data_IF_755523440433
#
_entry.id   IF_755523440433
#
_cell.length_a   1.000
_cell.length_b   1.000
_cell.length_c   1.000
_cell.angle_alpha   90.00
_cell.angle_beta   90.00
_cell.angle_gamma   90.00
#
_symmetry.space_group_name_H-M   'P 1'
#
loop_
_entity.id
_entity.type
_entity.pdbx_description
1 polymer ?
#
# COMPACT_ATOMS: atom_id res chain seq x y z
N UNK A 1 -41.39 41.44 39.30
CA UNK A 1 -40.18 40.60 39.25
C UNK A 1 -38.62 41.07 38.76
N UNK A 2 -38.03 41.13 39.74
CA UNK A 2 -36.82 41.83 39.63
C UNK A 2 -35.71 41.77 38.18
N UNK A 3 -35.33 42.57 37.62
CA UNK A 3 -34.69 42.60 36.60
C UNK A 3 -33.53 42.11 37.21
N UNK A 4 -32.29 41.45 37.78
CA UNK A 4 -31.42 41.04 37.88
C UNK A 4 -32.08 39.58 38.32
N UNK A 5 -33.06 39.13 38.71
CA UNK A 5 -33.25 38.01 38.52
C UNK A 5 -33.87 37.01 37.21
N UNK A 6 -34.36 38.07 36.15
CA UNK A 6 -34.30 37.55 34.38
C UNK A 6 -33.33 37.66 34.34
N UNK A 7 -31.98 38.74 34.11
CA UNK A 7 -31.19 38.50 33.61
C UNK A 7 -30.09 37.45 33.93
N UNK A 8 -30.09 36.66 35.54
CA UNK A 8 -29.07 35.44 35.43
C UNK A 8 -30.20 34.44 34.75
N UNK A 9 -31.55 33.93 35.07
CA UNK A 9 -31.88 33.03 34.52
C UNK A 9 -31.82 32.89 33.04
N UNK A 10 -31.68 33.81 32.53
CA UNK A 10 -31.52 34.33 31.16
C UNK A 10 -29.80 34.07 30.71
N UNK A 11 -28.98 34.49 31.34
CA UNK A 11 -27.40 33.90 31.95
C UNK A 11 -27.51 32.26 32.05
N UNK A 12 -28.13 31.56 33.17
CA UNK A 12 -28.20 30.45 33.02
C UNK A 12 -28.75 29.34 31.81
N UNK A 13 -29.77 30.02 31.13
CA UNK A 13 -30.17 29.01 30.32
C UNK A 13 -29.37 29.26 28.97
N UNK A 14 -28.72 30.15 28.95
CA UNK A 14 -27.81 30.38 27.30
C UNK A 14 -26.82 29.44 27.57
N UNK A 15 -26.52 29.65 28.95
CA UNK A 15 -24.92 28.56 29.34
C UNK A 15 -25.32 26.73 29.36
N UNK A 16 -26.66 26.60 29.67
CA UNK A 16 -27.10 25.31 29.61
C UNK A 16 -27.21 24.65 28.25
N UNK A 17 -27.77 25.69 26.96
CA UNK A 17 -27.70 25.66 25.97
C UNK A 17 -26.78 25.37 25.06
N UNK A 18 -25.30 25.45 25.70
CA UNK A 18 -24.33 26.14 24.75
C UNK A 18 -23.53 24.85 25.22
N UNK A 19 -23.67 24.27 26.45
CA UNK A 19 -23.38 23.09 27.04
C UNK A 19 -23.97 21.88 26.26
N UNK A 20 -25.18 21.72 26.01
CA UNK A 20 -26.26 21.27 25.00
C UNK A 20 -25.72 21.17 23.81
N UNK A 21 -25.23 21.66 23.51
CA UNK A 21 -24.73 21.96 21.74
C UNK A 21 -23.13 21.16 21.97
N UNK A 22 -22.10 21.54 22.59
CA UNK A 22 -21.29 21.03 22.53
C UNK A 22 -21.09 20.00 23.13
N UNK A 23 -21.49 18.93 23.93
CA UNK A 23 -21.97 17.98 24.34
C UNK A 23 -22.44 16.82 23.21
N UNK A 24 -23.34 17.90 22.26
CA UNK A 24 -23.74 17.01 21.14
C UNK A 24 -22.87 17.12 19.96
N UNK A 25 -22.06 18.01 19.64
CA UNK A 25 -20.62 18.05 18.85
C UNK A 25 -19.87 17.33 19.14
N UNK A 26 -19.50 17.18 20.37
CA UNK A 26 -18.49 16.19 21.06
C UNK A 26 -18.87 14.79 20.82
N UNK A 27 -20.16 14.64 21.16
CA UNK A 27 -20.63 13.27 20.86
C UNK A 27 -20.90 12.86 19.02
N UNK A 28 -20.99 13.85 18.78
CA UNK A 28 -21.46 13.38 16.90
C UNK A 28 -19.55 13.34 16.57
N UNK A 29 -18.79 13.74 16.91
CA UNK A 29 -17.14 14.56 16.65
C UNK A 29 -16.68 12.94 17.41
N UNK A 30 -17.12 12.52 18.44
CA UNK A 30 -16.93 11.24 19.29
C UNK A 30 -16.84 9.87 18.60
N UNK A 31 -18.31 9.98 18.18
CA UNK A 31 -19.14 8.97 17.33
C UNK A 31 -18.64 9.05 15.50
N UNK A 32 -18.37 9.76 15.17
CA UNK A 32 -17.63 9.89 13.37
C UNK A 32 -16.30 9.98 13.27
N UNK A 33 -15.41 9.93 14.28
CA UNK A 33 -13.95 9.35 14.51
C UNK A 33 -13.69 7.89 14.67
N UNK A 34 -14.16 7.11 13.89
CA UNK A 34 -13.60 6.29 13.38
C UNK A 34 -12.31 6.44 12.84
N UNK A 35 -11.06 6.65 13.28
CA UNK A 35 -9.70 6.34 12.58
C UNK A 35 -9.79 5.13 12.13
N UNK A 36 -9.33 4.92 10.68
CA UNK A 36 -8.95 3.97 9.85
C UNK A 36 -8.21 3.19 10.98
N UNK A 37 -8.38 2.24 11.52
CA UNK A 37 -7.60 1.47 12.41
C UNK A 37 -7.22 0.80 11.16
N UNK A 38 -5.54 1.32 10.75
CA UNK A 38 -4.65 0.37 10.13
C UNK A 38 -4.56 -1.29 10.19
N UNK A 39 -5.47 -1.84 9.74
CA UNK A 39 -5.68 -3.37 9.60
C UNK A 39 -7.10 -3.74 9.15
N UNK A 40 -8.06 -3.05 9.06
CA UNK A 40 -8.96 -3.75 9.04
C UNK A 40 -9.41 -3.26 7.54
N UNK A 41 -9.25 -4.97 6.83
CA UNK A 41 -9.81 -5.37 5.38
C UNK A 41 -8.66 -4.81 4.57
N UNK A 42 -9.13 -5.04 3.40
CA UNK A 42 -7.49 -5.16 1.70
C UNK A 42 -7.01 -3.98 2.19
N UNK A 43 -5.92 -3.23 2.05
CA UNK A 43 -5.27 -2.63 1.48
C UNK A 43 -5.41 -1.76 -0.16
N UNK A 44 -5.31 -0.36 -0.45
CA UNK A 44 -5.82 -0.03 -0.81
C UNK A 44 -7.03 0.07 -1.80
N UNK A 45 -7.09 0.29 -3.35
CA UNK A 45 -8.49 -0.12 -3.95
C UNK A 45 -8.51 -1.50 -4.74
N UNK A 46 -9.92 -1.61 -5.67
CA UNK A 46 -10.01 -2.83 -6.12
C UNK A 46 -9.22 -2.17 -6.97
N UNK A 47 -8.03 -3.85 -8.00
CA UNK A 47 -7.22 -3.45 -9.23
C UNK A 47 -8.31 -4.65 -10.28
N UNK A 48 -7.39 -4.47 -11.71
CA UNK A 48 -8.13 -5.35 -12.42
C UNK A 48 -6.87 -5.11 -13.65
N UNK A 49 -5.32 -6.34 -13.04
CA UNK A 49 -4.33 -6.23 -14.01
C UNK A 49 -4.11 -7.71 -14.58
N UNK A 50 -2.74 -7.51 -15.06
CA UNK A 50 -2.84 -9.53 -15.37
C UNK A 50 -1.09 -9.55 -15.38
N UNK A 51 -0.65 -11.06 -14.81
CA UNK A 51 0.37 -11.27 -14.70
C UNK A 51 1.15 -11.41 -15.72
N UNK A 52 2.67 -11.37 -15.55
CA UNK A 52 3.38 -11.78 -16.62
C UNK A 52 3.03 -12.82 -17.53
N UNK A 53 1.99 -13.97 -17.51
CA UNK A 53 1.43 -14.60 -17.97
C UNK A 53 0.40 -14.34 -18.77
N UNK A 54 -0.36 -13.22 -18.72
CA UNK A 54 -1.75 -12.59 -18.92
C UNK A 54 -2.57 -13.08 -18.07
N UNK A 55 -2.88 -13.70 -17.24
CA UNK A 55 -3.72 -14.23 -16.37
C UNK A 55 -4.41 -12.86 -15.81
N UNK A 56 -5.60 -13.25 -15.51
CA UNK A 56 -6.01 -12.04 -14.72
C UNK A 56 -5.98 -11.72 -13.14
N UNK A 57 -5.64 -10.85 -12.93
CA UNK A 57 -5.02 -10.79 -10.64
C UNK A 57 -5.95 -9.75 -10.75
N UNK A 58 -6.64 -9.62 -9.55
CA UNK A 58 -7.30 -8.43 -8.55
C UNK A 58 -6.55 -8.57 -6.95
N UNK A 59 -7.33 -7.93 -6.72
CA UNK A 59 -6.78 -7.64 -4.87
C UNK A 59 -7.16 -9.29 -4.15
N UNK A 60 -7.93 -9.64 -4.41
CA UNK A 60 -8.48 -11.16 -4.21
C UNK A 60 -7.08 -12.18 -3.92
N UNK A 61 -6.33 -12.04 -4.91
CA UNK A 61 -5.05 -12.87 -5.50
C UNK A 61 -4.11 -12.70 -4.64
N UNK A 62 -3.77 -11.27 -4.16
CA UNK A 62 -3.15 -10.77 -2.86
C UNK A 62 -3.04 -11.60 -1.48
N UNK A 63 -4.47 -11.92 -1.15
CA UNK A 63 -4.94 -12.85 -0.26
C UNK A 63 -4.52 -13.80 -0.27
N UNK A 64 -4.69 -14.62 1.29
CA UNK A 64 -4.35 -15.82 1.43
C UNK A 64 -2.90 -16.40 2.04
N UNK A 65 -2.06 -15.69 1.46
CA UNK A 65 -0.03 -15.76 1.67
C UNK A 65 0.01 -13.99 2.32
N UNK A 66 0.87 -13.69 3.12
CA UNK A 66 1.59 -12.14 3.16
C UNK A 66 2.44 -12.27 1.83
N UNK A 67 1.80 -11.15 1.53
CA UNK A 67 3.01 -10.46 0.29
C UNK A 67 4.00 -9.15 0.69
N UNK A 68 5.08 -9.13 -0.05
CA UNK A 68 5.57 -7.84 -0.40
C UNK A 68 5.06 -7.50 -1.90
N UNK A 69 4.53 -6.07 -1.97
CA UNK A 69 4.14 -5.60 -3.01
C UNK A 69 5.20 -4.75 -3.17
N UNK A 70 6.03 -4.34 -4.28
CA UNK A 70 6.97 -3.43 -4.66
C UNK A 70 6.25 -2.86 -6.41
N UNK A 71 6.10 -1.43 -6.35
CA UNK A 71 6.22 -0.79 -7.34
C UNK A 71 7.34 0.02 -7.99
N UNK A 72 7.67 -0.38 -9.59
CA UNK A 72 9.17 -0.21 -10.48
C UNK A 72 8.61 -0.56 -12.00
N UNK A 73 9.72 -0.49 -12.32
CA UNK A 73 9.61 -0.45 -14.05
C UNK A 73 11.30 -1.51 -14.33
N UNK A 74 10.98 -1.89 -15.23
CA UNK A 74 11.62 -2.91 -16.09
C UNK A 74 12.89 -2.35 -16.56
N UNK A 75 12.78 -0.79 -16.82
CA UNK A 75 14.02 0.21 -17.46
C UNK A 75 14.53 0.64 -16.33
N UNK A 76 14.80 0.53 -15.06
CA UNK A 76 15.02 0.88 -14.05
C UNK A 76 16.64 0.70 -13.81
N UNK A 77 17.28 1.17 -13.56
CA UNK A 77 19.29 0.83 -13.59
C UNK A 77 19.68 0.03 -12.31
N UNK A 78 18.84 0.66 -11.33
CA UNK A 78 19.98 0.32 -10.27
C UNK A 78 18.41 0.08 -9.15
N UNK A 79 17.41 1.10 -8.37
CA UNK A 79 16.89 0.42 -7.57
C UNK A 79 16.11 -0.73 -7.61
N UNK A 80 15.18 -0.76 -8.68
CA UNK A 80 14.45 -2.07 -8.76
C UNK A 80 14.94 -3.56 -8.94
N UNK A 81 15.70 -3.84 -9.57
CA UNK A 81 16.30 -5.25 -9.84
C UNK A 81 17.03 -4.96 -8.06
N UNK A 82 17.95 -4.32 -7.81
CA UNK A 82 18.12 -4.51 -6.28
C UNK A 82 17.25 -5.19 -5.14
N UNK A 83 16.35 -4.10 -5.26
CA UNK A 83 15.26 -4.58 -4.00
C UNK A 83 14.26 -5.89 -4.48
N UNK A 84 14.21 -6.37 -5.41
CA UNK A 84 13.61 -7.36 -6.32
C UNK A 84 14.57 -8.40 -6.02
N UNK A 85 15.97 -8.20 -5.96
CA UNK A 85 16.85 -9.34 -5.60
C UNK A 85 17.02 -9.45 -3.80
N UNK A 86 17.05 -8.27 -3.40
CA UNK A 86 16.88 -8.61 -2.02
C UNK A 86 15.46 -9.45 -1.44
N UNK A 87 14.56 -8.59 -1.66
CA UNK A 87 12.94 -9.47 -1.25
C UNK A 87 13.02 -11.04 -1.82
N UNK A 88 13.59 -11.21 -2.86
CA UNK A 88 13.57 -13.04 -3.40
C UNK A 88 14.42 -13.42 -2.70
N UNK A 89 15.68 -12.88 -1.91
CA UNK A 89 16.45 -13.40 -0.91
C UNK A 89 16.00 -13.93 0.41
N UNK A 90 14.92 -12.62 1.15
CA UNK A 90 14.22 -13.03 1.69
C UNK A 90 13.11 -13.55 1.73
N UNK A 91 12.00 -13.88 0.79
CA UNK A 91 11.72 -15.25 0.28
C UNK A 91 11.96 -16.46 0.26
N UNK A 92 12.80 -16.69 0.13
CA UNK A 92 13.95 -18.01 0.31
C UNK A 92 14.28 -18.20 1.56
N UNK A 93 14.73 -17.14 2.44
CA UNK A 93 15.11 -17.37 3.84
C UNK A 93 13.66 -17.85 4.49
N UNK A 94 12.59 -16.85 4.50
CA UNK A 94 11.52 -17.60 5.00
C UNK A 94 10.85 -18.85 4.76
N UNK A 95 11.31 -18.92 3.36
CA UNK A 95 10.58 -20.24 2.99
C UNK A 95 11.45 -21.40 3.11
N UNK A 96 12.72 -21.53 3.86
CA UNK A 96 13.58 -21.83 4.66
C UNK A 96 13.73 -22.55 5.84
N UNK A 97 12.81 -21.53 6.86
CA UNK A 97 12.17 -21.41 8.11
C UNK A 97 10.83 -21.59 7.97
N UNK A 98 9.84 -22.09 6.89
CA UNK A 98 8.79 -22.79 7.09
C UNK A 98 7.58 -21.87 6.71
N UNK A 99 7.79 -20.57 6.44
CA UNK A 99 7.28 -19.62 6.33
C UNK A 99 6.69 -19.46 4.78
N UNK A 100 5.77 -18.57 4.49
CA UNK A 100 5.60 -18.24 2.78
C UNK A 100 5.63 -17.13 2.74
N UNK A 101 6.14 -16.23 1.96
CA UNK A 101 6.05 -14.87 0.80
C UNK A 101 5.88 -14.76 -0.54
N UNK A 102 4.67 -13.84 -0.59
CA UNK A 102 4.67 -13.61 -2.16
C UNK A 102 5.71 -12.18 -2.19
N UNK A 103 6.09 -12.40 -3.71
CA UNK A 103 7.04 -11.62 -3.48
C UNK A 103 6.08 -10.72 -5.00
N UNK A 104 5.57 -9.64 -5.18
CA UNK A 104 4.89 -8.94 -5.92
C UNK A 104 5.16 -7.64 -6.42
N UNK A 105 5.69 -7.42 -7.79
CA UNK A 105 6.22 -6.45 -8.56
C UNK A 105 5.63 -5.83 -9.77
N UNK A 106 5.21 -4.72 -9.04
CA UNK A 106 3.61 -3.88 -9.68
C UNK A 106 4.62 -2.77 -11.20
N UNK A 107 4.30 -2.95 -12.18
CA UNK A 107 5.19 -1.72 -12.85
C UNK A 107 4.24 -0.58 -12.84
N UNK A 108 4.89 0.55 -13.19
CA UNK A 108 4.54 1.89 -12.98
C UNK A 108 4.43 2.64 -14.44
N UNK A 109 5.15 1.56 -15.18
CA UNK A 109 5.27 1.89 -16.86
C UNK A 109 4.89 1.08 -17.35
N UNK A 110 3.41 0.68 -17.89
CA UNK A 110 2.95 -0.29 -18.31
C UNK A 110 3.07 -0.04 -19.98
N UNK A 111 3.32 1.46 -20.32
CA UNK A 111 3.36 1.30 -21.80
C UNK A 111 5.24 0.65 -22.00
N UNK A 112 6.01 0.56 -21.69
CA UNK A 112 7.12 -0.24 -22.31
C UNK A 112 6.95 -1.70 -21.70
N UNK A 113 6.57 -1.78 -19.96
CA UNK A 113 6.25 -3.16 -19.46
C UNK A 113 5.08 -3.92 -19.80
N UNK A 114 5.16 -4.55 -20.81
CA UNK A 114 4.32 -5.72 -21.59
C UNK A 114 4.20 -7.07 -20.70
N UNK A 115 3.40 -7.75 -20.78
CA UNK A 115 3.63 -9.03 -19.79
C UNK A 115 4.42 -9.60 -20.35
N UNK A 116 5.59 -10.06 -21.50
CA UNK A 116 6.81 -10.82 -21.97
C UNK A 116 8.01 -10.07 -21.49
N UNK A 117 7.60 -8.72 -21.60
CA UNK A 117 8.94 -7.72 -21.03
C UNK A 117 8.99 -8.46 -19.57
N UNK A 118 7.78 -8.02 -18.92
CA UNK A 118 7.61 -8.26 -17.36
C UNK A 118 8.54 -9.46 -17.04
N UNK A 119 7.94 -10.88 -17.61
CA UNK A 119 8.54 -12.08 -17.63
C UNK A 119 9.83 -12.18 -18.19
N UNK A 120 10.75 -11.81 -18.71
CA UNK A 120 11.54 -11.71 -19.02
C UNK A 120 12.59 -11.05 -17.89
N UNK A 121 11.91 -9.89 -17.60
CA UNK A 121 12.69 -8.74 -16.51
C UNK A 121 12.60 -9.96 -15.21
N UNK A 122 11.46 -10.29 -14.46
CA UNK A 122 11.64 -11.22 -13.58
C UNK A 122 12.51 -12.53 -13.09
N UNK A 123 12.24 -13.15 -14.45
CA UNK A 123 12.89 -14.43 -14.23
C UNK A 123 14.96 -14.13 -14.44
N UNK A 124 14.62 -13.22 -14.76
CA UNK A 124 16.60 -13.00 -14.80
C UNK A 124 17.00 -12.55 -12.69
N UNK A 125 15.92 -12.33 -11.95
CA UNK A 125 16.23 -12.10 -10.64
C UNK A 125 15.93 -13.51 -10.49
N UNK A 126 14.08 -13.89 -10.03
CA UNK A 126 13.82 -14.86 -9.47
C UNK A 126 12.23 -15.44 -10.24
N UNK A 127 12.49 -16.71 -10.41
CA UNK A 127 11.18 -16.94 -11.02
C UNK A 127 9.89 -17.33 -10.16
N UNK A 128 9.98 -16.86 -8.95
CA UNK A 128 9.13 -16.82 -7.65
C UNK A 128 8.46 -15.94 -7.68
N UNK A 129 8.63 -14.69 -8.26
CA UNK A 129 7.98 -13.19 -8.08
C UNK A 129 7.37 -13.17 -9.09
N UNK A 130 6.09 -12.94 -9.04
CA UNK A 130 4.80 -12.44 -9.19
C UNK A 130 4.94 -10.70 -10.16
N UNK A 131 5.15 -11.16 -11.57
CA UNK A 131 5.12 -9.48 -11.99
C UNK A 131 3.61 -9.03 -12.52
N UNK A 132 2.93 -7.86 -12.32
CA UNK A 132 1.61 -7.65 -12.60
C UNK A 132 2.06 -5.82 -13.78
N UNK A 133 0.93 -6.51 -15.13
CA UNK A 133 0.81 -4.79 -15.78
C UNK A 133 -0.42 -5.01 -15.71
N UNK A 134 -0.53 -4.37 -17.35
CA UNK A 134 -2.26 -3.94 -17.83
C UNK A 134 -2.68 -2.75 -17.97
N UNK A 135 -3.35 -2.35 -18.89
CA UNK A 135 -3.50 -0.94 -19.49
C UNK A 135 -3.14 0.16 -18.57
N UNK A 136 -2.72 1.26 -19.05
CA UNK A 136 -2.24 2.31 -18.33
C UNK A 136 -3.22 2.59 -17.91
N UNK A 137 -4.31 3.14 -18.22
CA UNK A 137 -5.83 3.29 -16.94
C UNK A 137 -5.93 2.65 -15.63
N UNK A 138 -5.72 0.99 -16.02
CA UNK A 138 -5.87 -0.30 -14.81
C UNK A 138 -4.52 0.16 -13.85
N UNK A 139 -3.01 0.11 -14.22
CA UNK A 139 -2.68 0.90 -13.45
C UNK A 139 -2.39 1.98 -12.74
N UNK A 140 -2.57 3.03 -13.53
CA UNK A 140 -2.81 4.37 -12.90
C UNK A 140 -3.97 4.42 -11.50
N UNK A 141 -4.79 3.36 -11.56
CA UNK A 141 -5.97 3.42 -10.96
C UNK A 141 -5.73 2.92 -9.58
N UNK A 142 -4.92 1.27 -10.00
CA UNK A 142 -4.20 0.80 -9.09
C UNK A 142 -3.23 1.60 -7.89
N UNK A 143 -2.50 2.48 -8.73
CA UNK A 143 -1.50 3.63 -8.21
C UNK A 143 -1.86 4.82 -7.50
N UNK A 144 -3.08 4.99 -8.18
CA UNK A 144 -3.96 6.59 -6.75
C UNK A 144 -4.19 5.48 -5.65
N UNK A 145 -5.40 4.07 -6.05
CA UNK A 145 -5.79 3.84 -4.97
C UNK A 145 -4.67 3.30 -3.65
N UNK A 146 -3.30 2.94 -4.25
CA UNK A 146 -2.76 2.41 -3.06
C UNK A 146 -1.81 3.66 -2.75
N UNK A 147 -1.95 5.09 -3.17
CA UNK A 147 -0.99 5.99 -2.74
C UNK A 147 0.75 6.41 -3.34
N UNK A 148 0.85 5.45 -4.37
CA UNK A 148 1.51 5.14 -5.23
C UNK A 148 1.69 6.23 -6.43
N UNK A 149 3.24 7.22 -5.86
CA UNK A 149 3.27 8.47 -6.73
C UNK A 149 4.29 7.49 -7.77
N UNK A 150 3.74 7.91 -9.12
CA UNK A 150 4.37 7.80 -10.44
C UNK A 150 4.55 9.15 -11.35
N UNK A 151 5.34 9.58 -12.01
CA UNK A 151 5.78 10.47 -12.99
C UNK A 151 6.60 9.89 -14.01
N UNK A 152 7.08 10.32 -15.28
CA UNK A 152 7.07 9.85 -16.47
C UNK A 152 8.31 11.36 -16.36
N UNK A 153 9.45 11.54 -16.65
CA UNK A 153 10.97 12.19 -16.87
C UNK A 153 11.40 11.89 -17.62
N UNK A 154 11.53 13.26 -18.84
CA UNK A 154 12.22 13.50 -20.03
C UNK A 154 11.31 12.70 -21.16
N UNK A 155 12.12 12.41 -22.30
CA UNK A 155 10.75 12.64 -23.55
C UNK A 155 11.62 11.73 -24.36
N UNK A 156 10.40 11.62 -25.54
CA UNK A 156 11.45 10.24 -26.72
C UNK A 156 11.39 8.63 -25.78
N UNK A 157 12.31 8.14 -26.26
CA UNK A 157 12.21 6.51 -26.01
C UNK A 157 13.00 6.31 -24.46
N UNK A 158 13.72 7.25 -24.35
CA UNK A 158 15.06 6.90 -23.06
C UNK A 158 14.21 7.96 -21.79
N UNK A 159 13.09 8.13 -21.69
CA UNK A 159 12.52 8.82 -20.46
C UNK A 159 12.76 7.27 -19.41
N UNK A 160 12.81 8.27 -17.92
CA UNK A 160 12.80 7.31 -16.88
C UNK A 160 11.01 7.47 -16.11
N UNK A 161 11.30 6.85 -15.13
CA UNK A 161 9.74 7.18 -14.27
C UNK A 161 10.78 7.74 -12.48
N UNK A 162 10.02 8.85 -12.47
CA UNK A 162 10.32 8.90 -10.87
C UNK A 162 9.11 8.37 -10.11
N UNK A 163 9.18 7.14 -9.14
CA UNK A 163 7.87 6.92 -7.75
C UNK A 163 8.57 6.57 -6.77
N UNK A 164 7.42 6.30 -5.89
CA UNK A 164 7.60 5.26 -4.41
C UNK A 164 8.07 4.32 -4.78
N UNK A 165 9.42 3.96 -3.85
CA UNK A 165 10.32 3.05 -4.11
C UNK A 165 10.07 1.96 -2.45
N UNK A 166 9.16 2.52 -1.97
CA UNK A 166 8.25 1.29 -1.07
C UNK A 166 8.00 0.30 -0.87
N UNK A 167 7.96 -0.74 -0.56
CA UNK A 167 7.69 -1.92 -0.51
C UNK A 167 6.91 -2.16 0.29
N UNK A 168 5.40 -2.37 0.25
CA UNK A 168 4.19 -2.56 0.94
C UNK A 168 4.14 -3.78 1.80
N UNK A 169 4.01 -4.20 2.79
CA UNK A 169 3.84 -5.34 3.42
C UNK A 169 2.48 -5.53 3.80
N UNK A 170 1.68 -6.34 3.17
CA UNK A 170 0.26 -7.36 3.12
C UNK A 170 0.45 -8.48 4.05
N UNK A 171 0.04 -8.48 5.42
CA UNK A 171 -1.04 -9.51 6.18
C UNK A 171 -1.64 -10.72 4.72
N UNK A 172 -2.01 -12.00 5.34
CA UNK A 172 -2.52 -13.16 4.43
C UNK A 172 -4.51 -12.43 4.58
N UNK A 173 -4.40 -11.33 5.19
CA UNK A 173 -5.93 -10.70 4.88
C UNK A 173 -5.72 -9.83 3.82
N UNK A 174 -4.58 -9.21 3.15
CA UNK A 174 -4.64 -8.31 2.53
C UNK A 174 -4.33 -6.78 3.27
N UNK A 175 -4.39 -7.45 4.85
CA UNK A 175 -4.42 -5.75 4.66
C UNK A 175 -2.85 -5.39 5.36
N UNK A 176 -2.63 -3.82 4.91
CA UNK A 176 -1.66 -3.37 5.52
C UNK A 176 -0.79 -3.66 6.61
N UNK A 177 0.06 -4.56 6.91
CA UNK A 177 0.71 -4.52 8.12
C UNK A 177 2.07 -3.73 8.73
N UNK A 178 2.77 -3.30 7.12
CA UNK A 178 4.10 -2.47 7.74
C UNK A 178 4.55 -1.69 5.75
N UNK A 179 5.74 -1.22 5.70
CA UNK A 179 6.42 -1.32 4.63
C UNK A 179 8.16 -1.57 5.18
N UNK A 180 8.87 -1.54 4.16
CA UNK A 180 10.07 -1.53 3.87
C UNK A 180 10.70 -0.60 2.94
N UNK A 181 11.66 0.63 3.58
CA UNK A 181 12.08 1.74 2.58
C UNK A 181 13.13 1.15 1.76
N UNK A 182 13.34 1.43 0.96
CA UNK A 182 14.49 1.40 -0.16
C UNK A 182 15.95 1.96 0.69
N UNK A 183 16.79 0.65 0.65
CA UNK A 183 18.21 0.46 1.45
C UNK A 183 17.73 0.62 3.12
N UNK A 184 16.90 -0.08 3.50
CA UNK A 184 16.13 -0.20 5.09
C UNK A 184 17.29 -1.40 5.58
N UNK A 185 17.66 -0.94 6.80
CA UNK A 185 19.30 -2.02 7.45
C UNK A 185 18.22 -3.39 7.17
N UNK A 186 18.99 -4.47 6.69
CA UNK A 186 18.97 -5.59 6.70
C UNK A 186 18.07 -6.54 7.91
N UNK A 187 18.65 -6.52 8.95
CA UNK A 187 18.22 -6.57 10.24
C UNK A 187 17.04 -6.75 10.11
N UNK A 188 16.52 -5.71 10.36
CA UNK A 188 15.15 -4.91 10.50
C UNK A 188 14.08 -5.19 9.61
N UNK A 189 14.83 -5.25 8.00
CA UNK A 189 14.01 -5.96 7.34
C UNK A 189 13.83 -7.19 7.42
N UNK A 190 14.31 -8.24 7.75
CA UNK A 190 14.16 -9.69 8.05
C UNK A 190 13.45 -9.45 9.30
N UNK A 191 13.56 -8.66 10.34
CA UNK A 191 12.47 -8.96 11.46
C UNK A 191 11.33 -8.22 11.23
N UNK A 192 11.25 -7.37 10.40
CA UNK A 192 9.48 -6.99 9.86
C UNK A 192 8.77 -8.11 9.04
N UNK A 193 9.59 -9.10 7.90
CA UNK A 193 9.15 -10.06 7.13
C UNK A 193 8.89 -11.28 7.80
N UNK A 194 9.71 -11.43 9.34
CA UNK A 194 9.49 -12.78 9.82
C UNK A 194 8.36 -12.44 10.33
N UNK A 195 8.17 -11.55 11.11
CA UNK A 195 6.57 -10.80 12.02
C UNK A 195 5.49 -10.77 11.14
N UNK A 196 5.64 -10.72 9.95
CA UNK A 196 4.63 -11.05 9.24
C UNK A 196 4.47 -12.25 8.67
N UNK A 197 5.12 -13.05 8.45
CA UNK A 197 4.80 -14.42 8.35
C UNK A 197 4.88 -15.48 9.53
N UNK A 198 5.06 -14.43 10.60
CA UNK A 198 5.24 -15.67 12.09
C UNK A 198 6.05 -17.05 12.39
N UNK A 199 7.54 -16.83 11.17
CA UNK A 199 8.82 -17.85 11.22
C UNK A 199 9.65 -16.90 12.64
#
# INVERSE_FOLDING_TARGET
MNTTTMIRTGLWAMAALIAGVMAAVFFIASTGSGSPTAGEGPYGSSFQLVDQNGAPVTEADLRGTPAAVFFGFTHCPDVCPTTLYELSGYQKQIAAEGGELKVVFVTVDPERDTPPVMKDYVAAVSPDITALTGSPENVAAMLKGWGVYSRKVGEGADYTMDHTATTFLLDADGALAGTLAYGEDPETAKAKLERLTGV
#
